data_IF_041696145181
#
_entry.id   IF_041696145181
#
_cell.length_a   1.000
_cell.length_b   1.000
_cell.length_c   1.000
_cell.angle_alpha   90.00
_cell.angle_beta   90.00
_cell.angle_gamma   90.00
#
_symmetry.space_group_name_H-M   'P 1'
#
loop_
_entity.id
_entity.type
_entity.pdbx_description
1 polymer ?
#
# COMPACT_ATOMS: atom_id res chain seq x y z
N UNK A 1 1.70 8.32 7.14
CA UNK A 1 1.57 9.71 6.33
C UNK A 1 0.30 9.63 5.82
N UNK A 2 0.46 8.75 4.27
CA UNK A 2 -0.58 8.91 3.66
C UNK A 2 -2.01 8.31 4.26
N UNK A 3 -2.21 7.21 5.21
CA UNK A 3 -3.47 7.37 5.88
C UNK A 3 -3.78 7.84 6.40
N UNK A 4 -3.14 8.84 6.81
CA UNK A 4 -4.00 10.10 8.11
C UNK A 4 -4.43 11.27 6.71
N UNK A 5 -4.04 11.33 5.56
CA UNK A 5 -4.82 12.24 5.05
C UNK A 5 -6.04 11.60 3.97
N UNK A 6 -5.71 10.06 3.79
CA UNK A 6 -7.22 9.74 2.68
C UNK A 6 -7.97 9.49 4.05
N UNK A 7 -7.62 9.21 5.61
CA UNK A 7 -9.01 8.78 6.23
C UNK A 7 -10.01 9.96 6.42
N UNK A 8 -9.49 11.14 5.85
CA UNK A 8 -10.28 12.80 5.69
C UNK A 8 -11.19 12.36 4.39
N UNK A 9 -11.31 11.69 3.28
CA UNK A 9 -12.48 11.27 2.80
C UNK A 9 -13.39 10.72 3.14
N UNK A 10 -13.63 9.56 4.26
CA UNK A 10 -14.22 8.75 4.73
C UNK A 10 -15.04 8.96 6.02
N UNK A 11 -16.46 9.29 6.34
CA UNK A 11 -17.09 9.77 7.09
C UNK A 11 -16.92 8.48 8.73
N UNK A 12 -16.26 8.62 9.87
CA UNK A 12 -16.49 7.40 10.62
C UNK A 12 -15.28 6.82 9.79
N UNK A 13 -14.31 6.27 9.75
CA UNK A 13 -12.87 5.55 9.12
C UNK A 13 -12.72 4.04 10.34
N UNK A 14 -12.67 3.31 9.92
CA UNK A 14 -11.81 2.27 11.50
C UNK A 14 -10.35 2.56 10.65
N UNK A 15 -9.48 2.80 11.56
CA UNK A 15 -8.09 3.16 11.80
C UNK A 15 -7.35 2.66 12.44
N UNK A 16 -6.49 1.63 11.59
CA UNK A 16 -5.32 0.84 13.28
C UNK A 16 -3.90 1.55 12.60
N UNK A 17 -3.53 1.70 13.25
CA UNK A 17 -2.15 2.30 12.95
C UNK A 17 -0.96 1.56 14.09
N UNK A 18 0.40 1.60 13.73
CA UNK A 18 1.24 1.39 14.06
C UNK A 18 0.90 0.12 15.04
N UNK A 19 1.26 -0.11 16.18
CA UNK A 19 0.90 -0.68 17.19
C UNK A 19 -0.61 -1.34 17.24
N UNK A 20 -1.72 -0.84 16.70
CA UNK A 20 -2.86 -1.59 16.99
C UNK A 20 -3.11 -2.07 15.71
N UNK A 21 -2.16 -1.95 14.55
CA UNK A 21 -2.33 -2.94 13.01
C UNK A 21 -1.97 -4.20 13.61
N UNK A 22 -2.59 -4.68 14.07
CA UNK A 22 -1.85 -5.88 14.59
C UNK A 22 -3.32 -7.16 13.95
N UNK A 23 -2.26 -8.42 14.28
CA UNK A 23 -3.72 -9.63 14.12
C UNK A 23 -4.70 -9.12 14.97
N UNK A 24 -4.94 -9.54 15.93
CA UNK A 24 -6.20 -9.41 17.14
C UNK A 24 -7.15 -7.99 16.93
N UNK A 25 -6.55 -6.81 16.00
CA UNK A 25 -7.32 -5.58 15.97
C UNK A 25 -8.14 -6.08 14.78
N UNK A 26 -6.80 -6.55 13.46
CA UNK A 26 -7.54 -6.60 12.20
C UNK A 26 -8.73 -7.73 12.32
N UNK A 27 -8.60 -8.84 13.14
CA UNK A 27 -9.64 -10.16 12.73
C UNK A 27 -11.01 -9.58 13.57
N UNK A 28 -10.93 -8.22 14.84
CA UNK A 28 -12.24 -7.74 15.11
C UNK A 28 -12.60 -6.86 14.55
N UNK A 29 -11.76 -6.06 13.28
CA UNK A 29 -12.29 -5.32 12.16
C UNK A 29 -13.06 -6.56 10.65
N UNK A 30 -12.46 -7.48 11.15
CA UNK A 30 -12.98 -8.42 9.52
C UNK A 30 -14.51 -8.42 9.11
N UNK A 31 -15.88 -7.96 10.47
CA UNK A 31 -17.00 -7.99 10.19
C UNK A 31 -17.75 -6.92 9.66
N UNK A 32 -16.36 -5.34 9.85
CA UNK A 32 -16.79 -4.21 9.42
C UNK A 32 -16.00 -4.50 7.92
N UNK A 33 -14.75 -4.61 7.73
CA UNK A 33 -14.37 -4.69 6.54
C UNK A 33 -15.01 -5.42 5.80
N UNK A 34 -16.10 -6.17 5.67
CA UNK A 34 -16.98 -7.23 5.03
C UNK A 34 -18.41 -6.41 4.41
N UNK A 35 -18.67 -4.84 4.86
CA UNK A 35 -19.20 -4.01 4.66
C UNK A 35 -18.63 -2.59 3.92
N UNK A 36 -17.62 -2.39 4.15
CA UNK A 36 -16.87 -1.26 3.79
C UNK A 36 -16.60 -1.28 1.89
N UNK A 37 -16.66 0.06 1.43
CA UNK A 37 -16.54 -0.08 -0.15
C UNK A 37 -14.89 0.07 -0.25
N UNK A 38 -14.44 0.26 0.92
CA UNK A 38 -12.64 0.92 0.71
C UNK A 38 -11.77 0.17 1.58
N UNK A 39 -10.97 -0.18 1.57
CA UNK A 39 -9.24 -1.17 2.33
C UNK A 39 -8.15 -0.51 1.60
N UNK A 40 -7.58 0.14 2.94
CA UNK A 40 -6.33 0.17 2.54
C UNK A 40 -5.68 -0.16 3.34
N UNK A 41 -4.59 -0.45 2.78
CA UNK A 41 -3.41 -1.48 3.39
C UNK A 41 -1.61 -0.96 3.73
N UNK A 42 -1.45 0.04 4.19
CA UNK A 42 -0.37 0.54 4.45
C UNK A 42 1.21 -0.63 5.04
N UNK A 43 1.15 -1.51 5.11
CA UNK A 43 1.97 -2.30 5.24
C UNK A 43 2.92 -3.60 4.41
N UNK A 44 3.73 -4.01 4.97
CA UNK A 44 4.58 -4.38 3.36
C UNK A 44 4.48 -6.41 3.72
N UNK A 45 4.03 -6.41 2.16
CA UNK A 45 3.74 -7.87 1.50
C UNK A 45 5.23 -8.47 1.61
N UNK A 46 4.96 -10.11 1.44
CA UNK A 46 6.38 -11.05 1.89
C UNK A 46 5.76 -12.03 0.70
N UNK A 47 6.91 -12.43 0.33
CA UNK A 47 6.27 -13.50 -1.22
C UNK A 47 7.31 -14.96 -0.67
N UNK A 48 6.48 -16.04 -0.68
CA UNK A 48 7.55 -17.41 -0.55
C UNK A 48 7.12 -17.87 -1.97
N UNK A 49 8.16 -17.93 -3.01
CA UNK A 49 7.64 -18.51 -4.40
C UNK A 49 7.55 -20.07 -4.65
N UNK A 50 8.44 -21.03 -3.41
CA UNK A 50 8.57 -22.44 -3.25
C UNK A 50 7.26 -22.81 -2.57
N UNK A 51 6.14 -21.74 -1.42
CA UNK A 51 5.00 -21.78 -0.82
C UNK A 51 4.13 -21.03 -1.41
N UNK A 52 3.04 -20.60 -1.91
CA UNK A 52 2.73 -19.42 -2.11
C UNK A 52 1.76 -19.30 -0.82
N UNK A 53 0.99 -20.20 -0.82
CA UNK A 53 -0.02 -20.03 0.52
C UNK A 53 0.40 -19.52 1.69
N UNK A 54 1.88 -19.69 2.01
CA UNK A 54 1.96 -18.77 3.15
C UNK A 54 2.69 -17.57 3.00
N UNK A 55 2.62 -16.71 1.73
CA UNK A 55 2.70 -15.43 1.30
C UNK A 55 1.76 -14.52 1.91
N UNK A 56 1.84 -13.03 2.42
CA UNK A 56 0.58 -12.54 3.07
C UNK A 56 1.12 -11.19 3.54
N UNK A 57 0.73 -10.15 3.91
CA UNK A 57 0.54 -8.69 5.24
C UNK A 57 1.17 -9.19 6.12
N UNK A 58 2.54 -8.45 6.49
CA UNK A 58 3.05 -8.12 7.67
C UNK A 58 2.52 -7.26 8.27
N UNK A 59 1.72 -7.77 9.91
CA UNK A 59 1.30 -6.43 10.55
C UNK A 59 1.77 -6.78 11.55
N UNK A 60 1.47 -5.32 12.91
CA UNK A 60 2.50 -4.50 13.75
C UNK A 60 3.21 -5.76 14.43
N UNK A 61 2.57 -7.03 15.22
CA UNK A 61 2.90 -7.84 16.02
C UNK A 61 3.71 -9.06 15.57
N UNK A 62 3.98 -8.81 13.95
CA UNK A 62 4.51 -10.11 13.16
C UNK A 62 6.23 -10.19 13.53
N UNK A 63 6.41 -9.20 13.77
CA UNK A 63 8.11 -9.15 13.53
C UNK A 63 8.99 -9.55 15.20
N UNK A 64 9.66 -10.64 14.77
CA UNK A 64 10.49 -11.50 15.98
C UNK A 64 11.05 -9.78 16.57
N UNK A 65 11.68 -10.07 17.93
CA UNK A 65 12.85 -9.76 18.53
C UNK A 65 14.29 -10.32 18.05
N UNK A 66 14.82 -9.90 17.81
CA UNK A 66 16.09 -9.77 16.99
C UNK A 66 17.21 -11.00 17.68
N UNK A 67 16.72 -10.79 19.39
CA UNK A 67 16.91 -12.26 20.46
C UNK A 67 16.27 -13.72 20.32
N UNK A 68 14.95 -13.87 19.29
CA UNK A 68 14.44 -14.72 19.31
C UNK A 68 15.33 -15.96 18.68
N UNK A 69 15.47 -16.64 19.83
CA UNK A 69 15.97 -17.61 19.67
C UNK A 69 15.05 -18.76 18.38
N UNK A 70 16.17 -19.14 17.74
CA UNK A 70 15.40 -19.86 15.98
C UNK A 70 15.00 -21.51 16.82
N UNK A 71 13.61 -21.63 16.95
CA UNK A 71 12.86 -22.71 16.78
C UNK A 71 12.75 -23.46 16.36
N UNK A 72 13.28 -24.61 15.76
CA UNK A 72 13.48 -25.35 14.42
C UNK A 72 12.12 -25.75 13.71
N UNK A 73 10.76 -25.78 14.97
CA UNK A 73 9.50 -26.25 14.37
C UNK A 73 8.85 -24.81 14.01
N UNK A 74 9.32 -23.77 14.65
CA UNK A 74 8.62 -22.31 14.13
C UNK A 74 8.57 -21.75 12.67
N UNK A 75 7.69 -22.01 11.53
CA UNK A 75 7.63 -21.43 10.70
C UNK A 75 8.23 -19.45 10.55
N UNK A 76 9.12 -19.43 9.93
CA UNK A 76 9.53 -17.88 9.76
C UNK A 76 9.64 -17.30 8.50
N UNK A 77 9.59 -16.33 9.01
CA UNK A 77 9.93 -15.33 7.26
C UNK A 77 10.91 -13.97 7.64
N UNK A 78 11.76 -13.88 6.44
CA UNK A 78 13.24 -13.46 6.69
C UNK A 78 12.66 -12.50 4.99
N UNK A 79 13.30 -11.00 5.86
CA UNK A 79 13.28 -10.13 4.99
C UNK A 79 14.06 -8.91 5.45
N UNK A 80 14.35 -8.03 4.51
CA UNK A 80 14.99 -7.21 4.38
C UNK A 80 15.21 -6.15 5.97
N UNK A 81 13.76 -6.37 6.66
CA UNK A 81 13.30 -5.74 7.90
C UNK A 81 13.21 -6.62 9.34
N UNK A 82 13.89 -7.72 9.13
CA UNK A 82 14.01 -8.51 9.79
C UNK A 82 13.17 -10.58 9.87
N UNK A 83 13.25 -10.70 11.07
CA UNK A 83 12.62 -12.41 11.15
C UNK A 83 10.67 -11.43 11.64
N UNK A 84 10.19 -12.57 10.78
CA UNK A 84 8.95 -12.48 11.25
C UNK A 84 7.69 -13.64 11.66
N UNK A 85 6.82 -13.79 12.45
CA UNK A 85 6.14 -14.83 13.10
C UNK A 85 4.86 -14.99 11.78
N UNK A 86 5.00 -16.08 10.96
CA UNK A 86 3.75 -16.04 9.75
C UNK A 86 2.41 -16.18 10.79
N UNK A 87 2.31 -16.24 11.99
CA UNK A 87 1.23 -16.54 12.19
C UNK A 87 0.13 -15.28 12.44
N UNK A 88 1.03 -14.19 13.20
CA UNK A 88 0.60 -12.98 13.21
C UNK A 88 0.52 -11.95 12.00
N UNK A 89 0.74 -12.87 11.20
CA UNK A 89 0.51 -11.90 9.36
C UNK A 89 -0.90 -12.10 8.88
N UNK A 90 -0.93 -11.45 7.81
CA UNK A 90 -2.04 -11.55 7.21
C UNK A 90 -2.10 -12.48 5.98
N UNK A 91 -2.22 -13.82 6.25
CA UNK A 91 -1.66 -14.65 5.28
C UNK A 91 -3.19 -14.70 4.37
N UNK A 92 -2.32 -15.23 2.61
CA UNK A 92 -3.42 -15.48 1.56
C UNK A 92 -4.18 -16.55 1.76
N UNK A 93 -4.37 -17.66 2.79
CA UNK A 93 -5.49 -18.13 2.84
C UNK A 93 -6.54 -17.63 3.93
N UNK A 94 -6.23 -16.49 4.42
CA UNK A 94 -6.81 -15.68 5.16
C UNK A 94 -7.24 -14.90 4.70
N UNK A 95 -7.09 -14.57 3.35
CA UNK A 95 -7.28 -13.18 2.61
C UNK A 95 -8.12 -13.58 1.96
N UNK A 96 -8.03 -15.10 0.96
CA UNK A 96 -9.30 -15.75 0.55
C UNK A 96 -10.13 -15.98 1.17
N UNK A 97 -10.34 -15.56 2.63
CA UNK A 97 -11.63 -16.25 3.35
C UNK A 97 -12.26 -15.00 3.74
N UNK A 98 -11.84 -13.55 3.48
CA UNK A 98 -12.56 -12.39 4.04
C UNK A 98 -13.62 -11.73 3.43
N UNK A 99 -14.00 -12.49 2.30
CA UNK A 99 -15.08 -12.64 1.73
C UNK A 99 -15.76 -11.06 1.82
N UNK A 100 -15.28 -9.94 0.48
CA UNK A 100 -15.42 -8.87 0.83
C UNK A 100 -16.37 -7.92 -0.23
N UNK A 101 -18.01 -8.63 0.14
CA UNK A 101 -18.63 -8.60 -1.36
C UNK A 101 -19.02 -7.02 -1.54
N UNK A 102 -18.78 -5.82 -0.67
CA UNK A 102 -19.02 -4.67 -0.60
C UNK A 102 -17.41 -3.90 -0.95
N UNK A 103 -16.91 -4.51 -0.97
CA UNK A 103 -15.08 -3.81 -1.20
C UNK A 103 -15.26 -3.53 -3.01
N UNK A 104 -15.54 -1.99 -2.90
CA UNK A 104 -15.10 -1.10 -4.24
C UNK A 104 -13.66 -1.42 -4.68
N UNK A 105 -12.77 -1.23 -3.61
CA UNK A 105 -11.51 -0.94 -3.87
C UNK A 105 -10.85 -1.52 -2.34
N UNK A 106 -9.41 -2.63 -2.54
CA UNK A 106 -8.56 -2.78 -1.36
C UNK A 106 -7.28 -1.92 -2.42
N UNK A 107 -6.61 -1.35 -1.49
CA UNK A 107 -5.62 -0.68 -1.89
C UNK A 107 -4.21 -1.12 -1.06
N UNK A 108 -3.26 -1.61 -1.75
CA UNK A 108 -2.09 -1.69 -0.86
C UNK A 108 -1.17 -0.94 -1.47
N UNK A 109 -0.45 0.10 -0.64
CA UNK A 109 0.68 1.33 -0.81
C UNK A 109 1.86 0.53 -0.55
N UNK A 110 2.30 -0.44 0.26
CA UNK A 110 3.36 -0.70 0.54
C UNK A 110 3.72 -2.32 0.01
N UNK A 111 3.95 -2.82 -0.93
CA UNK A 111 4.15 -4.03 -1.50
C UNK A 111 5.71 -4.45 -1.77
N UNK A 112 6.61 -4.32 -0.75
CA UNK A 112 7.65 -5.06 -1.19
C UNK A 112 7.58 -6.76 -1.61
N UNK A 113 7.07 -6.37 -2.65
CA UNK A 113 6.76 -7.94 -3.69
C UNK A 113 7.73 -8.19 -4.85
N UNK A 114 8.43 -7.16 -5.34
CA UNK A 114 8.90 -7.36 -6.51
C UNK A 114 10.46 -7.32 -6.15
N UNK A 115 10.66 -8.42 -6.35
CA UNK A 115 12.49 -9.14 -6.18
C UNK A 115 13.49 -8.84 -5.77
N UNK A 116 13.33 -9.67 -5.30
CA UNK A 116 15.09 -10.46 -4.57
C UNK A 116 15.29 -12.03 -5.17
N UNK A 117 15.07 -12.13 -6.41
CA UNK A 117 15.72 -13.33 -7.34
C UNK A 117 15.15 -13.27 -8.44
N UNK A 118 15.92 -12.55 -8.75
CA UNK A 118 16.17 -12.60 -10.59
C UNK A 118 15.76 -13.74 -11.40
N UNK A 119 16.96 -14.79 -10.23
CA UNK A 119 17.35 -15.85 -11.04
C UNK A 119 16.09 -17.07 -10.95
N UNK A 120 15.13 -16.84 -10.40
CA UNK A 120 13.86 -17.85 -10.51
C UNK A 120 12.88 -17.64 -11.24
N UNK A 121 12.97 -17.74 -12.99
CA UNK A 121 11.99 -17.93 -13.76
C UNK A 121 10.25 -17.46 -13.38
N UNK A 122 9.51 -16.61 -13.53
CA UNK A 122 8.50 -16.61 -14.08
C UNK A 122 7.40 -17.04 -13.72
N UNK A 123 6.14 -16.15 -13.39
CA UNK A 123 4.89 -16.06 -13.28
C UNK A 123 4.08 -15.99 -12.08
N UNK A 124 3.93 -15.81 -10.87
CA UNK A 124 3.22 -15.45 -9.79
C UNK A 124 3.91 -13.54 -9.13
N UNK A 125 3.15 -12.66 -10.19
CA UNK A 125 2.43 -11.66 -9.69
C UNK A 125 1.30 -11.56 -9.30
N UNK A 126 0.80 -12.62 -9.17
CA UNK A 126 -0.71 -12.72 -9.09
C UNK A 126 -1.11 -13.74 -7.67
N UNK A 127 -0.23 -13.52 -6.56
CA UNK A 127 -1.21 -13.91 -4.89
C UNK A 127 -1.35 -13.35 -4.53
N UNK A 128 -0.87 -12.03 -3.96
CA UNK A 128 -1.66 -11.29 -2.90
C UNK A 128 -3.22 -10.19 -3.48
N UNK A 129 -2.56 -9.98 -4.33
CA UNK A 129 -3.70 -9.36 -5.47
C UNK A 129 -4.81 -9.96 -5.79
N UNK A 130 -4.49 -11.22 -6.49
CA UNK A 130 -5.63 -11.94 -6.66
C UNK A 130 -6.11 -12.44 -5.58
N UNK A 131 -5.57 -12.34 -4.24
CA UNK A 131 -6.36 -13.09 -2.98
C UNK A 131 -7.16 -11.92 -2.69
N UNK A 132 -6.57 -10.83 -2.76
CA UNK A 132 -8.21 -9.71 -2.24
C UNK A 132 -9.19 -10.06 -3.43
N UNK A 133 -8.76 -9.68 -4.88
CA UNK A 133 -9.62 -10.34 -5.57
C UNK A 133 -10.44 -11.32 -5.73
N UNK A 134 -10.17 -12.59 -5.76
CA UNK A 134 -10.69 -13.64 -5.17
C UNK A 134 -11.66 -13.73 -4.05
N UNK A 135 -11.49 -12.88 -2.64
CA UNK A 135 -11.76 -12.33 -1.77
C UNK A 135 -13.51 -11.90 -2.25
N UNK A 136 -13.31 -11.13 -3.17
CA UNK A 136 -14.80 -10.09 -3.30
C UNK A 136 -14.32 -8.83 -3.74
N UNK A 137 -13.08 -8.14 -4.04
CA UNK A 137 -12.83 -7.10 -4.01
C UNK A 137 -13.08 -6.43 -5.52
N UNK A 138 -13.90 -5.45 -5.80
CA UNK A 138 -14.01 -5.37 -7.16
C UNK A 138 -12.94 -4.96 -8.53
N UNK A 139 -12.06 -4.41 -7.43
CA UNK A 139 -10.56 -3.42 -7.81
C UNK A 139 -9.49 -3.82 -6.53
N UNK A 140 -8.62 -3.91 -7.18
CA UNK A 140 -7.32 -3.62 -6.02
C UNK A 140 -6.03 -3.64 -6.62
N UNK A 141 -5.79 -2.31 -5.79
CA UNK A 141 -4.71 -1.56 -6.03
C UNK A 141 -3.18 -2.03 -5.40
N UNK A 142 -2.23 -2.26 -6.27
CA UNK A 142 -0.69 -2.39 -5.54
C UNK A 142 0.23 -2.42 -6.27
N UNK A 143 1.69 -2.77 -5.58
CA UNK A 143 2.86 -2.14 -6.58
C UNK A 143 3.36 -3.22 -6.89
N UNK A 144 4.24 -3.90 -7.86
CA UNK A 144 4.90 -4.56 -8.48
C UNK A 144 6.36 -4.51 -7.61
N UNK A 145 7.07 -3.58 -7.52
CA UNK A 145 7.96 -3.04 -7.26
C UNK A 145 8.21 -2.17 -5.69
N UNK A 146 9.45 -2.09 -4.60
CA UNK A 146 9.28 -1.21 -3.63
C UNK A 146 9.54 0.41 -4.26
N UNK A 147 8.28 0.86 -3.71
CA UNK A 147 8.63 2.45 -4.29
C UNK A 147 9.08 3.47 -2.76
N UNK A 148 9.68 4.58 -3.03
CA UNK A 148 10.27 5.95 -1.92
C UNK A 148 9.12 6.00 -1.47
N UNK A 149 9.05 5.95 0.00
CA UNK A 149 8.02 6.09 1.11
C UNK A 149 7.19 7.55 0.77
N UNK A 150 7.76 8.39 0.25
CA UNK A 150 7.23 9.80 0.15
C UNK A 150 6.56 9.94 -1.18
N UNK A 151 7.09 9.35 -1.97
CA UNK A 151 6.42 9.25 -3.28
C UNK A 151 5.49 8.40 -3.55
N UNK A 152 5.47 7.50 -3.04
CA UNK A 152 3.64 6.74 -2.34
C UNK A 152 3.00 7.17 -1.33
N UNK A 153 3.41 7.98 -0.87
CA UNK A 153 2.25 8.80 0.00
C UNK A 153 1.60 9.78 -0.95
N UNK A 154 2.39 10.33 -1.76
CA UNK A 154 1.92 11.52 -2.70
C UNK A 154 0.99 11.15 -3.73
N UNK A 155 1.44 9.65 -4.15
CA UNK A 155 1.17 9.17 -5.17
C UNK A 155 -0.38 8.26 -4.54
N UNK A 156 -0.59 7.84 -3.39
CA UNK A 156 -1.55 7.30 -2.57
C UNK A 156 -2.78 8.40 -2.24
N UNK A 157 -2.32 9.31 -1.90
CA UNK A 157 -3.25 10.39 -1.67
C UNK A 157 -3.87 11.36 -3.25
N UNK A 158 -2.57 11.71 -4.22
CA UNK A 158 -3.32 11.92 -5.53
C UNK A 158 -4.67 11.21 -5.97
N UNK A 159 -3.99 9.61 -6.13
CA UNK A 159 -4.90 8.66 -6.42
C UNK A 159 -6.03 8.71 -5.93
N UNK A 160 -6.68 9.07 -4.12
CA UNK A 160 -7.79 9.05 -3.87
C UNK A 160 -8.18 10.14 -4.17
N UNK A 161 -7.65 11.64 -3.78
CA UNK A 161 -7.99 12.98 -4.59
C UNK A 161 -8.86 12.76 -6.09
N UNK A 162 -8.26 11.81 -7.09
CA UNK A 162 -8.77 11.82 -8.29
C UNK A 162 -9.88 10.78 -8.20
N UNK A 163 -9.88 9.66 -7.33
CA UNK A 163 -10.48 8.98 -7.18
C UNK A 163 -12.03 8.93 -6.66
N UNK A 164 -12.33 9.72 -5.81
CA UNK A 164 -13.25 10.31 -5.51
C UNK A 164 -13.55 11.88 -5.41
N UNK A 165 -12.42 12.87 -6.36
CA UNK A 165 -13.32 13.31 -6.87
C UNK A 165 -14.58 14.00 -7.48
N UNK A 166 -14.85 15.30 -7.90
CA UNK A 166 -16.16 15.33 -8.95
C UNK A 166 -16.64 14.11 -9.97
N UNK A 167 -15.90 13.91 -10.74
CA UNK A 167 -15.25 12.84 -11.64
C UNK A 167 -16.24 11.40 -11.63
N UNK A 168 -15.50 11.21 -10.10
CA UNK A 168 -14.93 9.73 -9.55
C UNK A 168 -15.62 8.72 -10.63
N UNK A 169 -13.48 8.38 -11.46
CA UNK A 169 -13.67 8.21 -12.41
C UNK A 169 -13.33 5.85 -12.15
N UNK A 170 -13.89 5.52 -13.21
CA UNK A 170 -13.19 4.07 -12.76
C UNK A 170 -12.10 4.12 -12.54
N UNK A 171 -11.82 3.32 -11.44
CA UNK A 171 -10.17 2.55 -10.80
C UNK A 171 -9.23 2.61 -11.89
N UNK A 172 -9.08 2.05 -13.14
CA UNK A 172 -8.22 2.30 -14.03
C UNK A 172 -7.60 3.72 -14.22
N UNK A 173 -8.86 4.60 -14.55
CA UNK A 173 -8.70 5.99 -15.05
C UNK A 173 -7.92 6.77 -14.21
N UNK A 174 -8.26 6.45 -12.79
CA UNK A 174 -7.83 7.35 -11.73
C UNK A 174 -6.08 7.12 -11.53
N UNK A 175 -5.81 6.13 -11.74
CA UNK A 175 -4.54 5.55 -12.02
C UNK A 175 -3.85 5.83 -13.07
N UNK A 176 -4.05 5.55 -13.55
CA UNK A 176 -3.54 5.96 -15.28
C UNK A 176 -3.13 7.76 -15.23
N UNK A 177 -4.18 9.16 -14.69
CA UNK A 177 -4.27 10.25 -14.34
C UNK A 177 -2.85 10.01 -13.37
N UNK A 178 -3.18 9.43 -12.25
CA UNK A 178 -2.38 9.70 -11.08
C UNK A 178 -1.00 9.52 -11.76
N UNK A 179 -1.12 8.02 -12.62
CA UNK A 179 0.44 8.22 -13.49
C UNK A 179 1.06 9.17 -13.79
N UNK A 180 0.62 9.70 -15.13
CA UNK A 180 0.40 11.08 -15.62
C UNK A 180 1.34 12.54 -14.90
N UNK A 181 -0.12 12.39 -13.75
CA UNK A 181 0.43 13.30 -12.59
C UNK A 181 1.97 13.27 -12.04
N UNK A 182 2.41 12.26 -11.81
CA UNK A 182 3.79 11.81 -11.37
C UNK A 182 4.43 11.91 -11.90
N UNK A 183 4.46 11.78 -13.20
CA UNK A 183 5.56 11.99 -14.26
C UNK A 183 5.98 13.62 -14.77
N UNK A 184 5.00 13.79 -14.64
CA UNK A 184 5.17 15.46 -15.52
C UNK A 184 4.90 16.82 -14.38
N UNK A 185 4.99 16.62 -13.10
CA UNK A 185 5.15 17.45 -12.17
C UNK A 185 6.56 17.94 -11.82
N UNK A 186 6.90 19.35 -11.76
CA UNK A 186 8.14 19.75 -11.39
C UNK A 186 7.86 20.15 -9.85
N UNK A 187 8.95 20.40 -9.19
CA UNK A 187 9.18 20.49 -7.41
C UNK A 187 8.02 21.75 -7.40
N UNK A 188 8.15 22.69 -8.04
CA UNK A 188 7.46 23.74 -8.02
C UNK A 188 5.76 23.70 -7.85
N UNK A 189 5.69 23.09 -8.82
CA UNK A 189 4.10 22.08 -9.34
C UNK A 189 3.44 21.55 -8.00
N UNK A 190 4.73 20.52 -7.67
CA UNK A 190 4.49 19.51 -6.43
C UNK A 190 4.20 20.70 -4.58
N UNK A 191 5.03 21.59 -5.22
CA UNK A 191 4.95 22.57 -3.65
C UNK A 191 3.88 23.29 -3.71
N UNK A 192 3.44 23.56 -4.87
CA UNK A 192 2.33 23.90 -4.35
C UNK A 192 0.73 23.29 -4.65
N UNK A 193 0.73 22.11 -4.72
CA UNK A 193 -0.11 21.13 -4.44
C UNK A 193 -0.04 21.02 -3.34
N UNK A 194 1.24 20.59 -2.75
CA UNK A 194 1.58 20.35 -1.11
C UNK A 194 0.96 21.71 -0.65
N UNK A 195 0.81 22.78 -0.97
CA UNK A 195 0.38 23.98 -0.04
C UNK A 195 -1.06 23.95 0.12
N UNK A 196 -1.41 23.71 -1.43
CA UNK A 196 -3.10 23.81 -1.86
C UNK A 196 -3.90 22.29 -1.00
N UNK A 197 -3.04 21.11 -1.09
CA UNK A 197 -3.83 19.80 -0.25
C UNK A 197 -4.34 19.97 1.19
N UNK A 198 -6.35 19.99 0.89
CA UNK A 198 -7.17 19.96 1.87
C UNK A 198 -6.70 18.91 2.74
N UNK A 199 -6.13 17.65 2.55
CA UNK A 199 -6.23 16.11 3.21
C UNK A 199 -5.28 16.40 4.23
N UNK A 200 -4.27 17.14 4.05
CA UNK A 200 -2.50 16.72 4.19
C UNK A 200 -2.67 17.74 6.17
N UNK A 201 -2.11 17.71 7.15
CA UNK A 201 -2.29 18.39 8.14
C UNK A 201 -1.01 19.01 7.76
N UNK A 202 -0.87 20.18 8.92
CA UNK A 202 0.46 20.95 9.21
C UNK A 202 1.62 20.28 8.99
N UNK A 203 2.15 19.43 9.53
CA UNK A 203 2.88 18.61 10.05
C UNK A 203 3.40 17.75 8.61
N UNK A 204 2.37 17.31 7.70
CA UNK A 204 3.05 16.21 6.97
C UNK A 204 2.90 17.28 5.93
N UNK A 205 2.66 18.52 5.97
CA UNK A 205 3.11 19.78 4.64
C UNK A 205 4.31 19.74 4.75
N UNK A 206 4.38 20.62 6.17
CA UNK A 206 5.98 20.92 6.27
C UNK A 206 7.05 19.13 5.56
N UNK A 207 6.75 18.18 6.33
CA UNK A 207 7.33 17.11 6.13
C UNK A 207 7.18 17.25 4.84
N UNK A 208 6.63 16.76 3.50
CA UNK A 208 6.59 17.24 1.69
C UNK A 208 7.64 18.15 1.78
N UNK A 209 7.17 18.99 2.42
CA UNK A 209 7.73 20.47 2.10
C UNK A 209 9.09 20.22 2.54
N UNK A 210 9.97 20.17 3.00
CA UNK A 210 11.69 19.91 3.50
C UNK A 210 11.93 18.86 2.21
N UNK A 211 10.87 17.65 2.22
CA UNK A 211 11.94 17.04 1.28
C UNK A 211 12.20 17.33 -0.15
N UNK A 212 11.31 18.36 -0.30
CA UNK A 212 10.69 18.38 -1.86
C UNK A 212 12.22 20.00 -2.16
N UNK A 213 12.17 20.54 -0.88
CA UNK A 213 13.17 21.49 -1.08
C UNK A 213 14.52 21.22 -0.81
N UNK A 214 14.47 19.99 -0.89
CA UNK A 214 16.26 19.23 -0.79
C UNK A 214 16.57 19.04 -2.38
N UNK A 215 15.84 19.44 -3.37
CA UNK A 215 16.28 19.35 -4.99
C UNK A 215 16.51 21.03 -5.36
N UNK A 216 17.56 20.84 -6.17
CA UNK A 216 18.18 21.87 -6.46
C UNK A 216 17.16 23.12 -7.46
N UNK A 217 16.49 22.60 -8.06
CA UNK A 217 16.26 23.55 -8.76
C UNK A 217 14.02 23.22 -8.86
N UNK A 218 13.44 24.26 -9.13
CA UNK A 218 12.32 23.98 -8.58
C UNK A 218 11.41 24.01 -10.02
N UNK A 219 11.99 23.65 -11.26
CA UNK A 219 11.90 22.87 -12.43
C UNK A 219 12.13 21.91 -12.52
N UNK A 220 13.02 20.69 -11.86
CA UNK A 220 13.13 19.23 -11.61
C UNK A 220 12.05 18.67 -11.35
N UNK A 221 11.75 17.75 -12.22
CA UNK A 221 10.54 16.78 -12.15
C UNK A 221 10.67 15.50 -11.48
N UNK A 222 11.14 15.61 -10.37
CA UNK A 222 11.79 14.43 -9.22
C UNK A 222 11.45 13.21 -9.38
N UNK A 223 10.37 12.82 -9.48
CA UNK A 223 9.34 11.69 -9.83
C UNK A 223 9.20 11.60 -10.99
N UNK A 224 9.72 11.97 -12.48
CA UNK A 224 9.62 11.84 -13.66
C UNK A 224 9.91 10.37 -14.01
N UNK A 225 11.03 9.92 -13.41
CA UNK A 225 11.55 8.64 -13.66
C UNK A 225 10.38 7.05 -13.55
N UNK A 226 9.66 6.78 -14.23
CA UNK A 226 8.72 5.64 -14.18
C UNK A 226 9.21 4.12 -12.65
N UNK A 227 10.10 4.75 -12.31
CA UNK A 227 10.85 3.80 -11.39
C UNK A 227 9.22 4.27 -10.04
N UNK A 228 8.91 5.66 -9.53
CA UNK A 228 8.51 6.22 -8.70
C UNK A 228 6.52 6.05 -8.93
N UNK A 229 6.44 5.19 -10.06
CA UNK A 229 4.80 5.57 -10.55
C UNK A 229 4.12 4.07 -11.29
N UNK A 230 5.40 3.85 -12.09
CA UNK A 230 4.83 2.25 -12.95
C UNK A 230 4.66 1.09 -12.32
N UNK A 231 4.90 0.86 -10.99
CA UNK A 231 5.41 -0.44 -10.32
C UNK A 231 3.49 -0.48 -9.85
N UNK A 232 3.06 0.99 -9.87
CA UNK A 232 1.83 0.92 -9.21
C UNK A 232 0.71 -0.31 -10.64
N UNK A 233 -0.25 -1.02 -10.53
CA UNK A 233 -0.84 -1.53 -11.17
C UNK A 233 -2.26 -1.84 -9.79
N UNK A 234 -3.45 -1.87 -11.19
CA UNK A 234 -4.64 -2.09 -10.39
C UNK A 234 -5.50 -3.82 -10.98
N UNK A 235 -5.81 -4.80 -10.75
CA UNK A 235 -6.60 -5.63 -11.37
C UNK A 235 -8.03 -5.39 -10.58
N UNK A 236 -9.39 -5.64 -11.70
CA UNK A 236 -10.96 -5.07 -11.30
C UNK A 236 -11.03 -4.89 -12.47
N UNK A 237 -12.65 -4.78 -12.37
CA UNK A 237 -13.62 -4.31 -13.27
C UNK A 237 -14.03 -2.78 -13.41
#
# INVERSE_FOLDING_TARGET
MEVEAIQNFFNQPTVLKQEAANKTAFNQAVAELKQTGFAHFSCHGYFKFANPRISGLILADAKLPETAVTEPEKPRIRSRRGEFNPDECLTLPEIFNLRLPQCRLVALSACETGITDISTKTDEYISILAGFFFAGARNVLGTLWAVNDLSTAVFMIRFYETLLGENQPPVALALKQTQEWMRSKTVADLLNWVNGCALINQQQRQEMSNHLTGWHELTETPWRSPYYWAGFCAVGQ
#
